data_IF_804339867776
#
_entry.id   IF_804339867776
#
_cell.length_a   1.000
_cell.length_b   1.000
_cell.length_c   1.000
_cell.angle_alpha   90.00
_cell.angle_beta   90.00
_cell.angle_gamma   90.00
#
_symmetry.space_group_name_H-M   'P 1'
#
loop_
_entity.id
_entity.type
_entity.pdbx_description
1 polymer ?
#
# COMPACT_ATOMS: atom_id res chain seq x y z
N UNK A 1 -12.38 5.10 30.36
CA UNK A 1 -12.22 3.38 29.71
C UNK A 1 -11.00 3.53 28.91
N UNK A 2 -10.63 2.77 29.30
CA UNK A 2 -9.15 1.66 29.08
C UNK A 2 -8.85 2.01 27.72
N UNK A 3 -9.54 2.06 26.87
CA UNK A 3 -9.25 2.58 25.17
C UNK A 3 -8.85 4.15 24.90
N UNK A 4 -9.12 4.89 25.40
CA UNK A 4 -8.47 6.45 25.06
C UNK A 4 -7.66 6.93 25.65
N UNK A 5 -6.63 6.42 25.01
CA UNK A 5 -5.08 7.00 24.51
C UNK A 5 -4.82 6.36 23.53
N UNK A 6 -5.38 6.88 21.77
CA UNK A 6 -4.85 7.16 20.81
C UNK A 6 -3.64 6.99 20.49
N UNK A 7 -2.64 6.06 20.10
CA UNK A 7 -1.55 6.21 19.74
C UNK A 7 -1.33 6.89 18.60
N UNK A 8 -0.78 8.11 18.19
CA UNK A 8 -0.62 8.70 16.94
C UNK A 8 0.35 7.88 16.49
N UNK A 9 0.13 7.79 15.07
CA UNK A 9 1.80 7.28 14.51
C UNK A 9 1.72 8.50 12.97
N UNK A 10 2.82 9.07 12.20
CA UNK A 10 2.58 10.02 11.12
C UNK A 10 1.63 9.59 9.98
N UNK A 11 1.67 7.93 9.58
CA UNK A 11 1.08 7.52 8.96
C UNK A 11 -0.22 7.06 8.66
N UNK A 12 -0.92 7.31 10.10
CA UNK A 12 -1.97 7.37 10.32
C UNK A 12 -2.47 8.28 9.91
N UNK A 13 -4.15 8.71 9.25
CA UNK A 13 -5.18 9.25 9.25
C UNK A 13 -5.77 9.24 7.66
N UNK A 14 -6.85 9.35 7.49
CA UNK A 14 -7.42 9.78 5.95
C UNK A 14 -6.63 10.56 5.18
N UNK A 15 -6.57 9.91 3.85
CA UNK A 15 -6.27 10.49 2.66
C UNK A 15 -6.99 12.22 2.69
N UNK A 16 -6.43 13.37 1.88
CA UNK A 16 -6.71 14.40 2.09
C UNK A 16 -6.47 14.84 0.81
N UNK A 17 -7.34 14.84 -0.29
CA UNK A 17 -6.72 15.67 -2.07
C UNK A 17 -6.72 17.27 -1.95
N UNK A 18 -6.15 17.85 -1.78
CA UNK A 18 -6.19 18.99 -2.81
C UNK A 18 -6.18 19.32 -3.86
N UNK A 19 -7.25 19.57 -4.07
CA UNK A 19 -6.92 20.40 -5.68
C UNK A 19 -7.36 21.48 -5.68
N UNK A 20 -5.73 22.11 -6.87
CA UNK A 20 -5.88 23.65 -7.68
C UNK A 20 -6.07 23.49 -8.82
N UNK A 21 -6.96 24.08 -9.75
CA UNK A 21 -7.57 24.50 -10.94
C UNK A 21 -7.11 25.51 -11.20
N UNK A 22 -6.48 25.74 -12.45
CA UNK A 22 -6.11 26.83 -13.01
C UNK A 22 -6.41 26.87 -14.31
N UNK A 23 -7.59 27.87 -14.77
CA UNK A 23 -8.24 27.78 -16.34
C UNK A 23 -8.79 29.41 -16.28
N UNK A 24 -8.40 29.69 -17.24
CA UNK A 24 -8.57 31.29 -18.12
C UNK A 24 -8.29 32.63 -17.20
N UNK A 25 -6.65 31.79 -16.92
CA UNK A 25 -6.41 33.14 -15.63
C UNK A 25 -6.38 33.31 -14.30
N UNK A 26 -7.42 32.06 -13.86
CA UNK A 26 -8.23 32.40 -12.37
C UNK A 26 -7.51 30.70 -12.07
N UNK A 27 -7.78 30.79 -9.99
CA UNK A 27 -7.09 30.17 -9.60
C UNK A 27 -8.39 29.42 -9.03
N UNK A 28 -8.88 28.20 -8.88
CA UNK A 28 -9.83 27.45 -7.73
C UNK A 28 -9.14 26.69 -6.70
N UNK A 29 -9.44 26.77 -5.23
CA UNK A 29 -8.29 25.75 -4.85
C UNK A 29 -10.02 24.74 -3.98
N UNK A 30 -9.46 23.43 -3.72
CA UNK A 30 -10.74 22.73 -3.86
C UNK A 30 -9.70 21.72 -2.59
N UNK A 31 -10.28 21.39 -1.74
CA UNK A 31 -9.83 19.98 -0.47
C UNK A 31 -11.04 19.36 -0.09
N UNK A 32 -10.96 18.03 -0.07
CA UNK A 32 -11.70 16.93 0.31
C UNK A 32 -10.76 15.49 1.15
N UNK A 33 -11.80 15.17 2.17
CA UNK A 33 -11.24 13.78 2.15
C UNK A 33 -11.44 12.66 1.34
N UNK A 34 -10.37 11.93 1.36
CA UNK A 34 -10.78 10.71 0.06
C UNK A 34 -11.78 9.78 0.58
N UNK A 35 -12.78 9.60 -0.31
CA UNK A 35 -13.89 8.89 0.58
C UNK A 35 -14.18 7.52 0.61
N UNK A 36 -13.21 6.72 1.29
CA UNK A 36 -12.82 5.34 1.50
C UNK A 36 -14.13 4.69 2.19
N UNK A 37 -14.09 3.37 2.09
CA UNK A 37 -15.07 2.60 2.77
C UNK A 37 -14.87 3.27 4.18
N UNK A 38 -13.61 2.70 4.99
CA UNK A 38 -13.12 3.60 6.00
C UNK A 38 -13.76 4.51 6.70
N UNK A 39 -13.11 5.47 6.06
CA UNK A 39 -13.60 6.98 6.03
C UNK A 39 -14.68 7.45 6.24
N UNK A 40 -15.95 6.84 5.43
CA UNK A 40 -17.37 6.75 5.41
C UNK A 40 -18.02 6.30 7.09
N UNK A 41 -17.06 5.34 6.97
CA UNK A 41 -17.47 4.67 8.26
C UNK A 41 -17.41 5.07 9.40
N UNK A 42 -16.08 5.52 10.31
CA UNK A 42 -15.70 6.38 10.97
C UNK A 42 -16.05 7.62 10.95
N UNK A 43 -16.33 8.41 10.10
CA UNK A 43 -17.36 9.78 9.64
C UNK A 43 -18.98 9.61 10.01
N UNK A 44 -19.35 8.77 9.99
CA UNK A 44 -20.57 7.85 10.43
C UNK A 44 -20.84 7.54 11.63
N UNK A 45 -19.69 7.28 12.85
CA UNK A 45 -19.92 7.00 13.67
C UNK A 45 -19.32 8.58 14.83
N UNK A 46 -19.11 9.32 14.06
CA UNK A 46 -18.16 10.50 14.64
C UNK A 46 -16.96 10.23 15.33
N UNK A 47 -16.45 9.11 15.24
CA UNK A 47 -15.04 8.53 15.72
C UNK A 47 -14.10 7.39 15.18
N UNK A 48 -13.15 7.59 15.38
CA UNK A 48 -12.20 6.68 14.42
C UNK A 48 -12.41 5.29 15.12
N UNK A 49 -12.71 4.12 14.65
CA UNK A 49 -12.68 2.63 15.05
C UNK A 49 -11.62 2.23 14.70
N UNK A 50 -11.09 1.84 13.57
CA UNK A 50 -9.83 1.00 13.07
C UNK A 50 -9.19 1.11 13.96
N UNK A 51 -7.54 -0.01 14.10
CA UNK A 51 -6.93 -0.12 14.86
C UNK A 51 -6.13 1.31 13.79
N UNK A 52 -5.19 1.82 14.27
CA UNK A 52 -4.34 2.61 13.45
C UNK A 52 -3.05 1.57 14.08
N UNK A 53 -1.69 2.25 12.69
CA UNK A 53 -0.04 1.63 12.88
C UNK A 53 0.33 2.43 14.25
N UNK A 54 -0.14 3.15 14.75
CA UNK A 54 0.36 3.99 16.05
C UNK A 54 -0.07 2.62 17.23
N UNK A 55 -1.47 2.04 16.85
CA UNK A 55 -1.97 1.41 18.19
C UNK A 55 -1.26 -0.03 18.03
N UNK A 56 -0.96 -0.49 16.57
CA UNK A 56 0.02 -2.34 16.37
C UNK A 56 0.57 -2.56 17.67
N UNK A 57 0.63 -2.43 18.99
CA UNK A 57 1.78 -2.38 20.40
C UNK A 57 1.14 -3.32 21.26
N UNK A 58 1.44 -4.54 21.33
CA UNK A 58 1.34 -5.23 22.78
C UNK A 58 0.12 -5.87 22.13
N UNK A 59 -0.27 -7.15 23.59
CA UNK A 59 -1.75 -7.30 23.39
C UNK A 59 -2.65 -6.83 23.06
N UNK A 60 -3.06 -5.36 24.14
CA UNK A 60 -4.08 -4.63 23.73
C UNK A 60 -4.15 -4.01 22.27
N UNK A 61 -3.42 -3.94 21.50
CA UNK A 61 -3.58 -3.38 20.68
C UNK A 61 -3.64 -4.53 19.58
N UNK A 62 -2.96 -5.84 19.62
CA UNK A 62 -3.56 -7.34 18.91
C UNK A 62 -5.58 -7.11 19.31
N UNK A 63 -5.71 -6.74 20.47
CA UNK A 63 -7.27 -7.45 20.73
C UNK A 63 -7.83 -6.19 19.60
N UNK A 64 -7.28 -4.91 20.26
CA UNK A 64 -8.28 -4.07 18.89
C UNK A 64 -8.28 -4.39 17.88
N UNK A 65 -7.29 -4.42 16.83
CA UNK A 65 -6.90 -4.81 15.92
C UNK A 65 -8.12 -6.52 15.27
N UNK A 66 -8.17 -7.23 16.12
CA UNK A 66 -8.79 -8.24 16.08
C UNK A 66 -10.46 -7.82 16.07
N UNK A 67 -10.93 -6.60 16.88
CA UNK A 67 -12.09 -6.14 17.33
C UNK A 67 -12.38 -5.34 15.84
N UNK A 68 -11.36 -4.16 15.63
CA UNK A 68 -12.11 -3.49 14.54
C UNK A 68 -12.25 -4.23 12.96
N UNK A 69 -11.51 -4.94 12.79
CA UNK A 69 -11.07 -6.15 11.50
C UNK A 69 -12.66 -7.37 11.74
N UNK A 70 -13.02 -7.53 12.73
CA UNK A 70 -14.24 -8.17 12.78
C UNK A 70 -15.29 -7.56 13.03
N UNK A 71 -15.40 -6.28 13.32
CA UNK A 71 -16.36 -5.84 13.35
C UNK A 71 -16.78 -4.87 11.39
N UNK A 72 -15.22 -4.73 11.29
CA UNK A 72 -15.47 -4.11 9.70
C UNK A 72 -16.20 -4.92 8.63
N UNK A 73 -15.86 -6.52 9.20
CA UNK A 73 -16.36 -6.92 7.97
C UNK A 73 -17.73 -7.17 7.82
N UNK A 74 -18.70 -6.14 8.66
CA UNK A 74 -20.18 -6.11 7.97
C UNK A 74 -20.09 -5.14 7.61
N UNK A 75 -19.48 -3.91 7.51
CA UNK A 75 -19.16 -3.14 6.34
C UNK A 75 -18.11 -3.42 5.25
N UNK A 76 -17.46 -3.49 5.31
CA UNK A 76 -16.44 -4.18 4.59
C UNK A 76 -15.72 -5.25 4.14
N UNK A 77 -16.57 -6.00 2.67
CA UNK A 77 -15.94 -7.45 2.58
C UNK A 77 -14.95 -7.79 2.25
N UNK A 78 -13.94 -6.91 2.11
CA UNK A 78 -12.33 -7.53 1.92
C UNK A 78 -11.46 -6.24 2.60
N UNK A 79 -10.41 -7.06 3.55
CA UNK A 79 -9.41 -6.56 4.37
C UNK A 79 -8.60 -5.73 3.51
N UNK A 80 -8.21 -5.49 2.18
CA UNK A 80 -7.38 -5.49 1.41
C UNK A 80 -7.96 -3.81 1.17
N UNK A 81 -9.00 -3.10 1.95
CA UNK A 81 -9.76 -1.96 1.33
C UNK A 81 -9.72 -0.71 2.56
N UNK A 82 -9.12 -1.81 3.65
CA UNK A 82 -9.12 -1.66 5.00
C UNK A 82 -7.88 0.16 5.11
N UNK A 83 -7.08 -0.21 4.96
CA UNK A 83 -6.04 1.06 5.00
C UNK A 83 -6.63 2.60 4.43
N UNK A 84 -6.26 3.75 4.83
CA UNK A 84 -6.87 4.32 4.44
C UNK A 84 -5.87 5.06 3.07
N UNK A 85 -6.39 5.04 2.05
CA UNK A 85 -6.03 5.25 0.77
C UNK A 85 -5.14 7.01 0.56
N UNK A 86 -3.91 7.33 1.65
CA UNK A 86 -3.31 8.64 2.13
C UNK A 86 -2.27 9.22 1.41
N UNK A 87 -1.59 8.16 0.90
CA UNK A 87 -0.10 8.06 0.14
C UNK A 87 -0.39 9.04 -1.06
N UNK A 88 -0.77 8.43 -2.29
CA UNK A 88 -0.10 9.09 -3.53
C UNK A 88 -1.85 9.04 -4.02
N UNK A 89 -1.73 9.52 -5.33
CA UNK A 89 -2.70 9.72 -6.65
C UNK A 89 -2.01 9.27 -7.87
N UNK A 90 -2.80 8.62 -8.40
CA UNK A 90 -2.40 8.48 -9.54
C UNK A 90 -3.81 8.15 -10.93
N UNK A 91 -3.18 8.92 -12.34
CA UNK A 91 -3.95 9.09 -13.49
C UNK A 91 -3.46 7.63 -14.17
N UNK A 92 -4.62 6.72 -14.37
CA UNK A 92 -4.33 5.50 -15.18
C UNK A 92 -5.52 5.00 -16.25
N UNK A 93 -5.75 4.72 -17.44
CA UNK A 93 -6.57 4.27 -18.01
C UNK A 93 -7.43 5.19 -18.30
N UNK A 94 -7.42 6.78 -17.62
CA UNK A 94 -8.72 7.96 -18.01
C UNK A 94 -9.37 7.71 -16.36
N UNK A 95 -8.92 6.84 -15.56
CA UNK A 95 -9.50 6.66 -14.26
C UNK A 95 -8.37 7.49 -12.84
N UNK A 96 -9.08 7.76 -12.01
CA UNK A 96 -8.27 8.46 -10.85
C UNK A 96 -8.03 7.75 -9.75
N UNK A 97 -6.79 7.02 -9.56
CA UNK A 97 -6.67 6.81 -8.31
C UNK A 97 -5.94 7.17 -7.10
N UNK A 98 -6.38 6.48 -5.71
CA UNK A 98 -6.21 6.97 -4.83
C UNK A 98 -5.26 5.65 -3.73
N UNK A 99 -4.06 5.87 -3.29
CA UNK A 99 -3.30 4.94 -3.27
C UNK A 99 -2.64 4.75 -1.74
N UNK A 100 -2.76 3.79 -0.93
CA UNK A 100 -1.97 3.20 -0.04
C UNK A 100 -1.24 1.43 0.03
N UNK A 101 -0.15 1.69 0.39
CA UNK A 101 0.38 0.44 0.65
C UNK A 101 -0.16 -0.82 0.95
N UNK A 102 -0.99 -0.65 1.97
CA UNK A 102 -2.12 -1.85 2.31
C UNK A 102 -3.30 -1.94 1.53
N UNK A 103 -3.84 -1.16 0.49
CA UNK A 103 -4.55 -1.48 -0.27
C UNK A 103 -4.84 -1.72 -1.54
N UNK A 104 -5.85 -2.54 -2.22
CA UNK A 104 -6.20 -2.21 -3.59
C UNK A 104 -6.60 -0.72 -3.68
N UNK A 105 -6.19 -0.36 -5.23
CA UNK A 105 -6.37 0.89 -5.58
C UNK A 105 -7.80 1.20 -5.78
N UNK A 106 -7.74 2.56 -4.65
CA UNK A 106 -9.05 3.14 -4.78
C UNK A 106 -9.25 3.89 -5.83
N UNK A 107 -10.64 3.56 -7.18
CA UNK A 107 -10.88 4.41 -8.11
C UNK A 107 -12.17 5.71 -7.57
N UNK A 108 -11.59 6.89 -8.01
CA UNK A 108 -12.31 8.23 -7.58
C UNK A 108 -12.46 8.95 -8.89
N UNK A 109 -13.74 9.08 -8.81
CA UNK A 109 -14.11 9.98 -10.18
C UNK A 109 -13.72 11.59 -9.75
N UNK A 110 -12.31 12.72 -10.13
CA UNK A 110 -12.61 13.47 -9.89
C UNK A 110 -13.60 14.55 -10.98
N UNK A 111 -13.94 15.38 -10.10
CA UNK A 111 -15.18 16.39 -10.80
C UNK A 111 -14.67 17.53 -11.18
N UNK A 112 -15.28 18.38 -11.68
CA UNK A 112 -15.04 19.18 -12.41
C UNK A 112 -14.65 20.85 -11.42
N UNK A 113 -15.34 20.63 -10.38
CA UNK A 113 -14.94 21.73 -9.35
C UNK A 113 -14.02 21.12 -8.41
N UNK A 114 -12.87 20.48 -8.66
CA UNK A 114 -12.20 19.35 -8.07
C UNK A 114 -12.63 18.66 -6.81
N UNK A 115 -13.62 18.44 -6.25
CA UNK A 115 -14.04 17.02 -5.60
C UNK A 115 -14.11 15.59 -6.28
N UNK A 116 -13.83 15.33 -5.26
CA UNK A 116 -14.09 13.25 -5.48
C UNK A 116 -15.55 12.92 -5.49
N UNK A 117 -16.17 12.17 -6.22
CA UNK A 117 -16.50 10.70 -6.35
C UNK A 117 -16.32 9.76 -6.05
N UNK A 118 -16.66 8.92 -4.63
CA UNK A 118 -16.09 7.67 -4.88
C UNK A 118 -17.00 6.29 -5.89
N UNK A 119 -16.07 5.64 -6.38
CA UNK A 119 -16.38 4.50 -7.42
C UNK A 119 -16.55 3.39 -6.98
N UNK A 120 -15.12 2.59 -6.59
CA UNK A 120 -14.94 2.03 -5.79
C UNK A 120 -13.22 1.15 -5.93
N UNK A 121 -12.92 0.01 -5.22
CA UNK A 121 -11.84 -0.71 -4.77
C UNK A 121 -11.79 -1.15 -6.40
N UNK A 122 -10.44 -0.89 -7.29
CA UNK A 122 -9.96 -1.44 -8.68
C UNK A 122 -9.03 -2.58 -8.55
N UNK A 123 -10.03 -3.98 -9.28
CA UNK A 123 -9.47 -5.00 -8.82
C UNK A 123 -8.95 -5.43 -10.44
N UNK A 124 -8.86 -4.89 -11.56
CA UNK A 124 -8.59 -4.88 -12.91
C UNK A 124 -9.26 -6.63 -13.36
N UNK A 125 -10.51 -6.05 -13.23
CA UNK A 125 -11.61 -7.61 -13.73
C UNK A 125 -11.41 -8.44 -12.80
N UNK A 126 -11.36 -8.04 -11.59
CA UNK A 126 -11.02 -9.36 -10.69
C UNK A 126 -9.52 -10.54 -10.64
N UNK A 127 -8.66 -9.90 -11.22
CA UNK A 127 -7.02 -10.23 -11.23
C UNK A 127 -6.40 -9.94 -9.99
N UNK A 128 -6.92 -8.71 -9.42
CA UNK A 128 -6.22 -7.93 -8.41
C UNK A 128 -6.94 -8.29 -7.56
N UNK A 129 -6.23 -9.07 -6.33
CA UNK A 129 -7.23 -10.16 -4.89
C UNK A 129 -5.79 -9.48 -3.67
N UNK A 130 -4.63 -8.81 -3.80
CA UNK A 130 -3.80 -7.89 -3.39
C UNK A 130 -3.55 -6.70 -3.04
N UNK A 131 -2.84 -5.59 -2.35
CA UNK A 131 -2.81 -4.78 -2.02
C UNK A 131 -1.25 -4.63 -3.18
N UNK A 132 -1.05 -3.17 -3.48
CA UNK A 132 0.18 -3.22 -4.30
C UNK A 132 0.68 -1.46 -3.69
N UNK A 133 1.73 -1.61 -4.13
CA UNK A 133 2.86 -0.23 -3.86
C UNK A 133 1.57 1.29 -4.15
N UNK A 134 2.30 1.98 -2.84
CA UNK A 134 1.20 3.67 -3.54
C UNK A 134 2.09 4.21 -4.26
N UNK A 135 3.31 3.90 -5.12
CA UNK A 135 4.19 4.30 -6.18
C UNK A 135 4.30 3.28 -7.07
N UNK A 136 2.98 2.96 -7.61
CA UNK A 136 3.44 2.21 -8.99
C UNK A 136 4.06 3.05 -10.01
N UNK A 137 4.49 2.32 -11.44
CA UNK A 137 4.55 3.20 -12.63
C UNK A 137 3.89 3.08 -13.86
N UNK A 138 4.06 3.80 -14.80
CA UNK A 138 3.31 3.56 -16.14
C UNK A 138 4.22 3.67 -17.20
N UNK A 139 5.05 2.19 -17.89
CA UNK A 139 5.41 2.41 -18.80
C UNK A 139 5.02 3.07 -19.55
N UNK A 140 6.00 2.43 -20.92
CA UNK A 140 6.02 3.04 -22.48
C UNK A 140 5.04 2.10 -23.54
N UNK A 141 4.76 0.80 -22.66
CA UNK A 141 3.73 0.35 -23.14
C UNK A 141 1.61 0.38 -22.71
N UNK A 142 1.80 1.58 -21.82
CA UNK A 142 0.59 1.49 -20.70
C UNK A 142 0.46 0.14 -19.44
N UNK A 143 1.60 -0.57 -19.45
CA UNK A 143 1.60 -1.40 -18.33
C UNK A 143 1.67 -1.11 -17.02
N UNK A 144 1.33 -1.47 -16.06
CA UNK A 144 1.33 -0.70 -14.90
C UNK A 144 2.50 -1.45 -13.68
N UNK A 145 3.26 -1.35 -13.53
CA UNK A 145 4.87 -1.95 -12.75
C UNK A 145 4.55 -1.38 -10.86
N UNK A 146 4.68 -2.46 -10.24
CA UNK A 146 4.36 -2.37 -8.89
C UNK A 146 5.25 -3.41 -8.29
N UNK A 147 5.00 -2.98 -6.85
CA UNK A 147 5.98 -4.03 -5.72
C UNK A 147 4.12 -4.18 -4.67
N UNK A 148 4.41 -5.02 -4.12
CA UNK A 148 3.58 -5.91 -2.79
C UNK A 148 4.28 -6.02 -1.39
N UNK A 149 3.44 -6.13 -0.53
CA UNK A 149 4.23 -6.89 0.22
C UNK A 149 2.90 -8.51 0.67
N UNK A 150 3.92 -9.18 1.48
CA UNK A 150 2.62 -10.13 1.85
C UNK A 150 3.31 -10.53 3.60
N UNK A 151 2.12 -10.57 4.44
CA UNK A 151 2.38 -10.67 6.10
C UNK A 151 2.04 -12.00 6.15
N UNK A 152 1.69 -13.20 5.25
CA UNK A 152 1.43 -14.15 5.20
C UNK A 152 2.53 -15.14 5.79
N UNK A 153 2.07 -15.67 7.22
CA UNK A 153 3.68 -16.28 7.39
C UNK A 153 4.33 -17.18 6.81
N UNK A 154 2.77 -18.47 5.92
CA UNK A 154 3.01 -19.65 5.34
C UNK A 154 3.68 -18.88 3.76
N UNK A 155 2.94 -17.98 3.80
CA UNK A 155 4.10 -17.14 2.17
C UNK A 155 5.21 -16.65 2.61
N UNK A 156 5.93 -16.40 3.71
CA UNK A 156 6.99 -15.38 3.86
C UNK A 156 8.00 -16.64 4.29
N UNK A 157 7.55 -17.46 4.63
CA UNK A 157 8.63 -18.84 5.20
C UNK A 157 9.05 -19.66 4.04
N UNK A 158 8.21 -19.52 2.55
CA UNK A 158 8.36 -20.17 1.40
C UNK A 158 9.10 -19.76 0.27
N UNK A 159 8.44 -18.15 0.66
CA UNK A 159 8.92 -17.47 -0.59
C UNK A 159 9.25 -16.12 -0.60
N UNK A 160 9.22 -15.75 0.85
CA UNK A 160 10.19 -14.13 1.04
C UNK A 160 8.72 -12.99 1.41
N UNK A 161 8.89 -12.21 1.13
CA UNK A 161 8.41 -10.88 1.96
C UNK A 161 7.52 -9.86 1.29
N UNK A 162 8.44 -9.66 -0.09
CA UNK A 162 8.41 -8.74 -1.37
C UNK A 162 7.84 -9.34 -2.45
N UNK A 163 6.78 -8.61 -3.08
CA UNK A 163 6.41 -9.13 -4.55
C UNK A 163 6.60 -8.25 -5.62
N UNK A 164 6.87 -8.75 -6.66
CA UNK A 164 6.88 -7.53 -7.84
C UNK A 164 6.28 -7.81 -8.83
N UNK A 165 5.32 -7.25 -9.21
CA UNK A 165 4.19 -7.35 -10.70
C UNK A 165 4.33 -6.26 -11.63
N UNK A 166 3.51 -6.72 -12.57
CA UNK A 166 2.73 -6.10 -13.57
C UNK A 166 1.44 -6.05 -13.56
N UNK A 167 0.67 -5.68 -13.88
CA UNK A 167 -0.45 -5.32 -14.96
C UNK A 167 -0.28 -5.45 -16.41
N UNK A 168 -0.56 -6.42 -17.00
CA UNK A 168 -0.55 -6.15 -18.75
C UNK A 168 -1.64 -5.40 -19.33
N UNK A 169 -1.75 -4.29 -19.66
CA UNK A 169 -2.91 -3.88 -20.08
C UNK A 169 -3.37 -4.31 -21.02
N UNK A 170 -2.95 -4.63 -22.16
CA UNK A 170 -3.37 -5.09 -23.07
C UNK A 170 -4.26 -6.79 -23.36
N UNK A 171 -3.23 -7.17 -22.28
CA UNK A 171 -3.82 -8.97 -21.88
C UNK A 171 -4.21 -8.91 -20.88
N UNK A 172 -4.84 -7.75 -19.78
CA UNK A 172 -5.62 -7.56 -18.52
C UNK A 172 -5.62 -8.67 -17.59
N UNK A 173 -3.87 -8.69 -17.42
CA UNK A 173 -3.22 -9.86 -16.67
C UNK A 173 -2.60 -9.58 -15.92
N UNK A 174 -2.58 -9.92 -14.49
CA UNK A 174 -1.47 -9.94 -13.50
C UNK A 174 -0.44 -10.74 -13.80
N UNK A 175 1.25 -10.27 -13.86
CA UNK A 175 1.96 -11.20 -13.93
C UNK A 175 3.21 -10.89 -12.50
N UNK A 176 3.08 -11.16 -11.28
CA UNK A 176 3.74 -11.30 -10.06
C UNK A 176 4.49 -12.63 -9.62
N UNK A 177 5.41 -12.15 -9.06
CA UNK A 177 6.29 -13.08 -7.86
C UNK A 177 6.77 -13.01 -7.01
N UNK A 178 7.07 -13.53 -6.09
CA UNK A 178 7.95 -13.49 -4.86
C UNK A 178 9.66 -13.50 -5.35
N UNK A 179 9.97 -12.15 -4.72
CA UNK A 179 11.80 -12.11 -4.90
C UNK A 179 11.98 -12.09 -3.63
N UNK A 180 13.08 -13.02 -3.79
CA UNK A 180 14.01 -12.99 -2.06
C UNK A 180 15.00 -11.82 -1.77
N UNK A 181 14.53 -11.75 -0.55
CA UNK A 181 14.92 -10.67 0.39
C UNK A 181 15.91 -11.51 1.16
N UNK A 182 16.97 -10.70 1.46
CA UNK A 182 18.40 -11.33 2.23
C UNK A 182 17.92 -12.04 3.39
N UNK A 183 16.67 -11.60 4.59
CA UNK A 183 16.29 -12.54 5.74
C UNK A 183 14.84 -12.54 5.56
N UNK A 184 14.24 -13.61 5.52
CA UNK A 184 12.70 -13.73 5.10
C UNK A 184 11.84 -13.95 6.20
N UNK A 185 12.79 -13.40 7.61
CA UNK A 185 12.03 -13.45 8.81
C UNK A 185 11.25 -12.24 9.11
N UNK A 186 11.64 -11.44 8.14
CA UNK A 186 11.26 -9.57 8.82
C UNK A 186 10.66 -9.17 6.96
N UNK A 187 9.58 -8.32 7.03
CA UNK A 187 9.51 -7.48 5.83
C UNK A 187 9.84 -6.30 5.82
N UNK A 188 11.18 -6.17 4.45
CA UNK A 188 11.55 -5.00 4.60
C UNK A 188 10.51 -3.98 4.25
N UNK A 189 11.10 -2.41 4.44
CA UNK A 189 10.21 -1.59 3.97
C UNK A 189 10.76 -0.86 2.87
N UNK A 190 10.58 -1.48 1.75
CA UNK A 190 10.35 -1.18 -0.01
C UNK A 190 9.71 0.11 -0.22
N UNK A 191 9.45 1.29 0.24
CA UNK A 191 8.48 2.35 0.50
C UNK A 191 7.96 2.40 -1.56
N UNK A 192 8.99 2.35 -2.31
CA UNK A 192 9.05 2.81 -3.34
C UNK A 192 9.43 1.37 -4.46
N UNK A 193 9.45 2.19 -5.57
CA UNK A 193 10.30 1.46 -6.62
C UNK A 193 11.12 2.67 -7.72
N UNK A 194 12.32 1.77 -8.58
CA UNK A 194 12.73 3.37 -9.94
C UNK A 194 12.39 1.92 -10.57
N UNK A 195 12.25 2.59 -11.77
CA UNK A 195 12.42 1.93 -13.09
C UNK A 195 13.13 2.33 -14.41
N UNK A 196 13.28 2.13 -15.38
CA UNK A 196 13.91 2.07 -16.36
C UNK A 196 13.20 2.06 -17.62
N UNK A 197 13.79 2.19 -18.85
CA UNK A 197 13.09 1.69 -20.13
C UNK A 197 12.83 -0.03 -19.90
N UNK A 198 13.89 -0.66 -19.23
CA UNK A 198 14.43 -2.25 -20.03
C UNK A 198 13.72 -2.80 -18.04
N UNK A 199 13.85 -2.15 -17.30
CA UNK A 199 14.35 -2.76 -15.42
C UNK A 199 13.17 -1.77 -14.62
N UNK A 200 12.21 -2.67 -13.77
CA UNK A 200 12.18 -2.34 -12.03
C UNK A 200 13.14 -2.88 -11.21
N UNK A 201 13.61 -1.90 -10.50
CA UNK A 201 14.60 -1.68 -9.20
C UNK A 201 13.79 -1.44 -8.33
N UNK A 202 13.93 -2.32 -7.48
CA UNK A 202 13.61 -2.93 -6.05
C UNK A 202 14.68 -2.80 -5.41
N UNK A 203 14.22 -2.75 -3.54
CA UNK A 203 15.47 -2.35 -2.97
C UNK A 203 15.24 -3.00 -1.29
N UNK A 204 16.03 -4.11 -1.31
CA UNK A 204 15.69 -4.62 0.28
C UNK A 204 16.64 -3.71 1.20
N UNK A 205 16.48 -3.09 2.48
CA UNK A 205 17.39 -2.36 3.07
C UNK A 205 17.10 -2.79 4.59
N UNK A 206 17.42 -2.46 5.74
CA UNK A 206 18.13 -2.55 7.02
C UNK A 206 16.45 -1.87 7.84
N UNK A 207 15.52 -1.30 7.10
CA UNK A 207 14.28 -0.87 7.76
C UNK A 207 13.11 -1.64 7.14
N UNK A 208 12.51 -2.16 8.71
CA UNK A 208 11.53 -3.52 8.52
C UNK A 208 10.29 -3.02 9.33
N UNK A 209 9.28 -3.94 8.78
CA UNK A 209 8.40 -4.23 9.66
C UNK A 209 8.64 -5.41 10.93
N UNK A 210 8.07 -5.26 11.70
CA UNK A 210 8.53 -6.17 12.83
C UNK A 210 7.03 -6.47 13.20
N UNK A 211 6.53 -7.35 12.92
CA UNK A 211 5.82 -8.17 13.38
C UNK A 211 5.55 -8.56 15.05
N UNK A 212 6.63 -8.79 15.37
CA UNK A 212 6.70 -9.20 17.22
C UNK A 212 6.48 -8.36 17.76
N UNK A 213 6.41 -6.74 17.57
CA UNK A 213 5.77 -5.85 18.09
C UNK A 213 4.68 -6.05 18.52
N UNK A 214 3.47 -6.80 17.96
CA UNK A 214 2.42 -6.91 18.21
C UNK A 214 2.33 -7.26 19.42
N UNK A 215 3.08 -8.06 19.74
CA UNK A 215 2.93 -9.20 21.10
C UNK A 215 4.15 -8.56 22.03
N UNK A 216 5.17 -8.04 21.71
CA UNK A 216 6.20 -7.61 22.62
C UNK A 216 5.82 -6.00 23.29
N UNK A 217 5.35 -5.30 22.42
CA UNK A 217 5.46 -3.73 22.20
C UNK A 217 6.28 -3.57 21.62
N UNK A 218 6.60 -1.75 21.14
CA UNK A 218 7.66 -1.63 20.91
C UNK A 218 7.39 -0.95 19.76
N UNK A 219 8.46 -0.78 18.72
CA UNK A 219 7.92 0.26 17.27
C UNK A 219 7.48 -0.68 16.24
N UNK A 220 6.80 -0.75 15.60
CA UNK A 220 6.32 -1.21 14.28
C UNK A 220 7.53 -1.24 13.43
N UNK A 221 7.92 -0.21 13.44
CA UNK A 221 9.30 0.02 12.24
C UNK A 221 10.41 -0.26 13.48
N UNK A 222 11.74 -1.32 12.81
CA UNK A 222 12.88 -1.47 13.27
C UNK A 222 13.76 -1.37 11.92
N UNK A 223 15.02 -1.29 12.54
CA UNK A 223 16.15 -0.93 11.70
C UNK A 223 17.01 -2.55 12.22
N UNK A 224 18.10 -2.92 11.06
CA UNK A 224 18.76 -3.97 10.85
C UNK A 224 20.08 -3.15 10.53
N UNK A 225 20.89 -2.59 11.35
CA UNK A 225 22.10 -2.26 10.78
C UNK A 225 23.16 -3.20 10.34
N UNK A 226 22.90 -4.01 10.67
CA UNK A 226 24.18 -5.35 9.89
C UNK A 226 23.55 -5.56 8.50
N UNK A 227 22.55 -5.18 8.14
CA UNK A 227 21.80 -5.42 6.83
C UNK A 227 22.17 -4.12 5.92
N UNK A 228 22.73 -4.79 4.57
CA UNK A 228 23.20 -3.30 3.88
C UNK A 228 21.92 -3.39 3.18
N UNK A 229 21.82 -2.05 2.38
CA UNK A 229 21.07 -1.80 1.32
C UNK A 229 21.54 -2.72 -0.10
N UNK A 230 20.61 -3.50 -0.60
CA UNK A 230 20.30 -4.43 -2.04
C UNK A 230 19.41 -3.88 -2.72
N UNK A 231 20.01 -3.97 -4.04
CA UNK A 231 19.09 -3.33 -5.23
C UNK A 231 19.09 -4.51 -5.70
N UNK A 232 17.99 -5.46 -6.33
CA UNK A 232 17.47 -6.03 -7.22
C UNK A 232 16.75 -5.40 -8.28
N UNK A 233 17.60 -5.97 -9.24
CA UNK A 233 17.19 -5.47 -10.78
C UNK A 233 16.37 -6.63 -11.40
N UNK A 234 14.88 -5.93 -11.68
CA UNK A 234 14.32 -6.87 -11.92
C UNK A 234 13.72 -6.60 -13.80
N UNK A 235 14.11 -7.03 -14.63
CA UNK A 235 13.49 -7.32 -15.96
C UNK A 235 12.11 -7.17 -16.06
N UNK A 236 12.07 -5.66 -17.10
CA UNK A 236 10.11 -5.80 -17.15
C UNK A 236 9.29 -6.48 -17.15
N UNK A 237 9.54 -7.57 -18.17
CA UNK A 237 9.30 -8.50 -18.58
C UNK A 237 9.68 -9.85 -18.10
N UNK A 238 10.31 -10.06 -17.00
CA UNK A 238 10.11 -11.07 -16.50
C UNK A 238 9.26 -11.90 -15.54
N UNK A 239 9.52 -13.49 -15.38
CA UNK A 239 8.14 -13.90 -15.05
C UNK A 239 8.00 -14.81 -13.76
N UNK A 240 9.64 -14.74 -13.49
CA UNK A 240 9.97 -15.77 -12.28
C UNK A 240 11.12 -14.83 -11.77
N UNK A 241 11.39 -15.00 -10.14
CA UNK A 241 12.48 -14.34 -9.07
C UNK A 241 13.84 -14.53 -9.61
N UNK A 242 13.78 -16.02 -10.59
CA UNK A 242 15.09 -16.35 -10.91
C UNK A 242 16.16 -14.82 -11.59
N UNK A 243 15.32 -14.36 -12.12
CA UNK A 243 15.30 -13.52 -13.53
C UNK A 243 15.58 -12.18 -12.47
N UNK A 244 16.08 -11.94 -11.52
CA UNK A 244 16.01 -10.81 -10.48
C UNK A 244 17.58 -11.30 -10.23
N UNK A 245 18.24 -10.00 -10.66
CA UNK A 245 19.85 -9.66 -10.11
C UNK A 245 19.93 -8.89 -8.85
N UNK A 246 20.36 -9.59 -7.64
CA UNK A 246 20.57 -8.29 -6.44
C UNK A 246 22.01 -7.45 -6.88
N UNK A 247 22.06 -6.70 -6.52
CA UNK A 247 23.22 -5.87 -5.79
C UNK A 247 23.67 -5.48 -4.94
N UNK A 248 24.50 -6.00 -4.11
CA UNK A 248 24.75 -5.50 -2.69
C UNK A 248 25.55 -3.70 -2.61
N UNK A 249 25.30 -3.17 -1.73
CA UNK A 249 26.18 -2.02 -1.67
C UNK A 249 27.37 -1.98 -0.65
N UNK A 250 27.72 -3.23 -0.13
CA UNK A 250 28.78 -3.64 0.71
C UNK A 250 28.42 -2.86 2.25
#
# INVERSE_FOLDING_TARGET
TLMNKKRYHWFDGHGMLHCLRLQNGGATYTNQFVPSARYKIEKHLGEEDFATLGEFKGFPGLIKAIISYSLARDYISDLNTVAPPNTSCLMYNNKFYCLNEGNIPLECKLLPDGRLEYIGYETFNSVLDFPISAHPRIDNKGDLLFHSYTTNVETIEEQGTMKVGRYCSEQQKIVSYFVPTEDKSYVSFAHNLIFTDNYSIIWDCSVHFDTTAMFEGGSYFKTKPEFNLRFGIVPKHATSKEETVWIDTG
#
